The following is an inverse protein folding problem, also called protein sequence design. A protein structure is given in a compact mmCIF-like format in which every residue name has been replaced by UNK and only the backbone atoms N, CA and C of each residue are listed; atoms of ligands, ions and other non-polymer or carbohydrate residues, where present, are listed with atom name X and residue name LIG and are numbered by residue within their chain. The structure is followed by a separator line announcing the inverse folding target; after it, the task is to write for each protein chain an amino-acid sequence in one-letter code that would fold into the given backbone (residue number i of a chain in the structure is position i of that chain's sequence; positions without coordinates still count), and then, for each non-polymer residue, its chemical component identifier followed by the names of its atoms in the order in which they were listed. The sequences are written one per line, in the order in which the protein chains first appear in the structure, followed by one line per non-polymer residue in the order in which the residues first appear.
data_IF_028040977715
#
_entry.id   IF_028040977715
#
_cell.length_a   1.000
_cell.length_b   1.000
_cell.length_c   1.000
_cell.angle_alpha   90.00
_cell.angle_beta   90.00
_cell.angle_gamma   90.00
#
_symmetry.space_group_name_H-M   'P 1'
#
loop_
_entity.id
_entity.type
_entity.pdbx_description
1 polymer ?
#
# COMPACT_ATOMS: atom_id res chain seq x y z
N UNK A 1 -3.80 0.05 15.21
CA UNK A 1 -2.67 1.10 14.27
C UNK A 1 -3.76 2.24 14.56
N UNK A 2 -3.43 3.52 14.86
CA UNK A 2 -4.16 4.85 15.28
C UNK A 2 -2.71 5.81 14.27
N UNK A 3 -2.97 6.32 13.34
CA UNK A 3 -1.85 7.56 12.71
C UNK A 3 -2.48 8.34 12.01
N UNK A 4 -2.00 9.71 11.52
CA UNK A 4 -2.11 10.17 10.05
C UNK A 4 -1.97 9.75 9.09
N UNK A 5 -1.81 10.77 7.44
CA UNK A 5 -1.48 10.07 6.64
C UNK A 5 -0.16 10.34 5.99
N UNK A 6 -0.03 11.97 6.88
CA UNK A 6 1.54 12.39 6.80
C UNK A 6 2.45 11.31 7.53
N UNK A 7 1.95 10.94 9.06
CA UNK A 7 2.88 9.92 9.67
C UNK A 7 2.67 8.50 8.76
N UNK A 8 2.00 7.86 8.05
CA UNK A 8 1.71 6.84 7.40
C UNK A 8 2.74 7.02 6.09
N UNK A 9 2.73 8.31 5.27
CA UNK A 9 3.35 8.93 4.13
C UNK A 9 5.51 8.74 4.43
N UNK A 10 5.56 9.55 6.28
CA UNK A 10 6.73 9.45 6.27
C UNK A 10 7.39 7.68 6.93
N UNK A 11 6.35 6.74 7.17
CA UNK A 11 6.32 5.58 7.59
C UNK A 11 6.77 4.62 6.39
N UNK A 12 6.30 5.12 5.06
CA UNK A 12 6.30 4.02 3.73
C UNK A 12 7.63 4.49 3.19
N UNK A 13 7.77 5.82 3.38
CA UNK A 13 9.16 6.54 2.73
C UNK A 13 10.77 6.41 3.45
N UNK A 14 10.43 6.11 5.05
CA UNK A 14 11.62 5.25 5.24
C UNK A 14 12.11 4.15 5.37
N UNK A 15 10.91 3.46 5.17
CA UNK A 15 10.82 1.87 5.19
C UNK A 15 11.66 1.87 3.42
N UNK A 16 11.40 2.45 2.38
CA UNK A 16 11.58 2.18 0.96
C UNK A 16 13.30 2.65 1.29
N UNK A 17 13.55 3.72 1.83
CA UNK A 17 14.75 3.97 1.57
C UNK A 17 15.58 3.24 2.83
N UNK A 18 15.47 1.99 3.25
CA UNK A 18 15.82 1.55 4.19
C UNK A 18 16.06 1.60 5.64
N UNK A 19 15.68 2.83 5.65
CA UNK A 19 15.88 3.28 7.30
C UNK A 19 15.33 2.79 8.84
N UNK A 20 14.57 1.53 8.39
CA UNK A 20 13.96 0.90 9.04
C UNK A 20 14.63 -0.50 9.44
N UNK A 21 14.67 -0.65 8.68
CA UNK A 21 15.04 -2.43 8.35
C UNK A 21 16.35 -2.98 7.75
N UNK A 22 17.23 -3.95 8.16
CA UNK A 22 18.30 -3.94 7.46
C UNK A 22 18.16 -4.34 5.85
N UNK A 23 19.13 -4.14 5.22
CA UNK A 23 18.59 -4.58 3.55
C UNK A 23 17.69 -6.21 3.48
N UNK A 24 18.16 -7.18 3.68
CA UNK A 24 17.80 -8.34 3.66
C UNK A 24 16.41 -8.42 3.88
N UNK A 25 15.97 -7.84 4.82
CA UNK A 25 14.45 -7.99 5.03
C UNK A 25 13.81 -6.38 4.43
N UNK A 26 14.51 -5.96 3.85
CA UNK A 26 13.99 -4.92 3.03
C UNK A 26 13.71 -5.68 1.77
N UNK A 27 15.04 -6.34 1.07
CA UNK A 27 14.33 -6.90 -0.35
C UNK A 27 13.39 -7.77 0.16
N UNK A 28 12.54 -8.79 1.30
CA UNK A 28 11.38 -9.48 1.28
C UNK A 28 10.72 -8.34 1.21
N UNK A 29 10.30 -7.28 1.44
CA UNK A 29 9.58 -6.67 1.29
C UNK A 29 8.78 -6.00 0.07
N UNK A 30 9.92 -6.35 -1.39
CA UNK A 30 9.91 -5.86 -2.27
C UNK A 30 10.12 -7.45 -3.43
N UNK A 31 9.33 -8.79 -2.40
CA UNK A 31 10.14 -9.86 -3.07
C UNK A 31 8.31 -10.95 -2.72
N UNK A 32 7.66 -11.22 -3.49
CA UNK A 32 6.57 -11.78 -4.00
C UNK A 32 7.02 -13.63 -3.91
N UNK A 33 5.93 -14.40 -3.60
CA UNK A 33 6.75 -15.81 -3.81
C UNK A 33 6.68 -15.87 -5.22
N UNK A 34 8.38 -16.89 -5.46
CA UNK A 34 8.27 -17.40 -6.68
C UNK A 34 7.68 -18.91 -6.56
N UNK A 35 7.28 -19.05 -7.80
CA UNK A 35 6.50 -21.10 -8.54
C UNK A 35 5.45 -20.36 -7.81
N UNK A 36 4.30 -19.49 -7.35
CA UNK A 36 3.01 -19.48 -7.42
C UNK A 36 2.63 -18.37 -8.40
N UNK A 37 1.94 -18.56 -9.13
CA UNK A 37 0.77 -18.21 -9.93
C UNK A 37 0.42 -17.45 -9.56
N UNK A 38 -0.05 -16.22 -10.26
CA UNK A 38 -0.52 -14.74 -9.51
C UNK A 38 0.09 -14.28 -8.03
N UNK A 39 0.44 -14.89 -7.28
CA UNK A 39 1.48 -14.36 -6.36
C UNK A 39 1.43 -12.43 -6.35
N UNK A 40 0.86 -11.72 -5.09
CA UNK A 40 1.28 -10.28 -5.11
C UNK A 40 1.19 -10.01 -3.86
N UNK A 41 0.98 -11.01 -3.09
CA UNK A 41 1.55 -10.64 -1.26
C UNK A 41 3.09 -10.73 -1.23
N UNK A 42 3.30 -9.89 -0.67
CA UNK A 42 5.16 -10.11 -0.20
C UNK A 42 4.95 -10.06 1.79
N UNK A 43 6.06 -9.37 1.90
CA UNK A 43 5.85 -9.48 3.44
C UNK A 43 5.56 -8.27 4.01
N UNK A 44 4.14 -7.86 4.16
CA UNK A 44 3.38 -7.17 4.39
C UNK A 44 2.74 -6.08 3.33
N UNK A 45 3.63 -6.18 2.12
CA UNK A 45 2.68 -5.80 1.30
C UNK A 45 2.23 -5.87 0.02
N UNK A 46 1.30 -5.61 -0.68
CA UNK A 46 0.73 -6.17 -1.91
C UNK A 46 1.73 -5.53 -3.65
N UNK A 47 1.89 -6.34 -3.93
CA UNK A 47 2.48 -5.55 -5.58
C UNK A 47 1.28 -5.49 -6.39
N UNK A 48 0.95 -4.49 -6.79
CA UNK A 48 -0.18 -4.17 -7.53
C UNK A 48 0.85 -3.19 -9.06
N UNK A 49 0.15 -3.94 -10.04
CA UNK A 49 1.24 -2.75 -11.36
C UNK A 49 -0.65 -2.41 -11.91
N UNK A 50 0.02 -1.28 -12.26
CA UNK A 50 -0.91 0.13 -13.06
C UNK A 50 -0.26 0.70 -14.00
N UNK A 51 -0.52 1.33 -15.01
CA UNK A 51 -0.24 1.88 -16.11
C UNK A 51 1.06 1.95 -16.12
N UNK A 52 1.52 0.70 -16.09
CA UNK A 52 3.06 0.07 -16.65
C UNK A 52 3.79 0.53 -15.86
N UNK A 53 3.46 0.89 -14.27
CA UNK A 53 4.23 0.73 -13.11
C UNK A 53 3.79 0.35 -11.61
N UNK A 54 4.93 -0.27 -11.01
CA UNK A 54 4.48 -1.69 -9.49
C UNK A 54 4.37 -0.32 -8.76
N UNK A 55 3.08 -0.72 -7.60
CA UNK A 55 3.29 0.20 -6.72
C UNK A 55 3.36 -1.47 -5.13
N UNK A 56 4.03 -0.91 -4.31
CA UNK A 56 3.85 -1.58 -3.10
C UNK A 56 3.04 -0.97 -2.14
N UNK A 57 1.64 -1.58 -2.03
CA UNK A 57 0.54 -1.12 -0.99
C UNK A 57 0.12 -1.89 0.23
N UNK A 58 -0.70 -1.19 0.88
CA UNK A 58 -1.19 -2.56 1.54
C UNK A 58 -2.82 -1.08 1.84
N UNK A 59 -4.11 -2.02 2.09
CA UNK A 59 -5.32 -1.48 2.63
C UNK A 59 -5.60 -1.84 3.81
N UNK A 60 -6.62 -1.32 4.50
CA UNK A 60 -6.95 -1.75 5.92
C UNK A 60 -7.86 -1.11 5.97
N UNK A 61 -9.45 -1.87 6.76
CA UNK A 61 -10.26 -1.22 7.07
C UNK A 61 -11.03 -1.41 8.47
N UNK A 62 -11.75 -0.54 9.07
CA UNK A 62 -12.30 -0.48 10.22
C UNK A 62 -13.46 -0.10 10.25
N UNK A 63 -14.44 -0.33 11.43
CA UNK A 63 -15.53 0.66 10.98
C UNK A 63 -15.74 1.90 10.96
N UNK A 64 -15.71 3.02 10.28
CA UNK A 64 -15.99 4.17 10.37
C UNK A 64 -13.97 4.72 9.08
N UNK A 65 -13.61 3.50 9.22
CA UNK A 65 -11.98 4.23 8.31
C UNK A 65 -12.00 2.70 7.55
N UNK A 66 -11.54 3.23 6.08
CA UNK A 66 -10.99 2.54 5.04
C UNK A 66 -10.03 3.28 4.65
N UNK A 67 -8.48 2.75 4.84
CA UNK A 67 -7.29 3.90 4.07
C UNK A 67 -6.34 2.64 3.75
N UNK A 68 -5.45 3.30 2.81
CA UNK A 68 -4.49 2.82 1.82
C UNK A 68 -3.17 3.56 2.03
N UNK A 69 -1.93 2.74 2.73
CA UNK A 69 -0.81 3.17 1.94
C UNK A 69 0.09 2.72 1.16
N UNK A 70 0.78 3.38 0.23
CA UNK A 70 0.85 2.54 -1.00
C UNK A 70 2.51 3.62 -1.45
N UNK A 71 3.51 3.00 -2.56
CA UNK A 71 4.36 3.79 -3.18
C UNK A 71 5.44 2.90 -4.23
N UNK A 72 5.65 3.96 -5.29
CA UNK A 72 7.06 2.84 -6.42
C UNK A 72 7.73 2.65 -5.14
N UNK A 73 8.99 1.66 -5.59
CA UNK A 73 9.89 1.20 -4.81
C UNK A 73 11.31 2.17 -5.04
N UNK A 74 11.13 3.17 -6.18
CA UNK A 74 12.01 4.64 -6.19
C UNK A 74 11.42 5.87 -5.72
N UNK A 75 10.04 5.59 -4.87
CA UNK A 75 9.59 6.99 -4.17
C UNK A 75 9.27 7.69 -5.30
N UNK A 76 8.80 8.13 -6.49
CA UNK A 76 8.60 8.31 -7.87
C UNK A 76 6.85 9.06 -7.32
N UNK A 77 6.17 7.97 -6.97
CA UNK A 77 4.82 8.51 -6.23
C UNK A 77 5.05 7.36 -5.05
N UNK A 78 4.20 8.30 -4.38
CA UNK A 78 3.54 7.76 -2.84
C UNK A 78 2.10 7.88 -2.96
N UNK A 79 0.86 7.18 -2.47
CA UNK A 79 -0.22 7.57 -2.13
C UNK A 79 -0.92 7.13 -0.63
N UNK A 80 -1.36 8.24 0.20
CA UNK A 80 -1.68 8.04 1.15
C UNK A 80 -3.09 8.23 1.36
N UNK A 81 -4.15 7.71 1.91
CA UNK A 81 -5.59 8.01 2.23
C UNK A 81 -6.25 7.32 3.53
N UNK A 82 -6.74 8.19 3.90
CA UNK A 82 -8.11 8.09 4.77
C UNK A 82 -9.22 8.20 4.34
N UNK A 83 -10.38 7.12 4.68
CA UNK A 83 -11.87 8.33 3.92
C UNK A 83 -12.77 7.53 5.49
N UNK A 84 -13.84 7.81 5.39
CA UNK A 84 -14.74 7.42 6.67
C UNK A 84 -15.73 6.64 5.93
N UNK A 85 -15.69 5.25 6.23
CA UNK A 85 -16.09 4.42 5.66
C UNK A 85 -16.95 3.42 6.70
N UNK A 86 -18.42 2.85 7.29
CA UNK A 86 -19.18 1.79 7.63
C UNK A 86 -19.34 0.67 6.84
N UNK A 87 -18.47 0.34 5.86
CA UNK A 87 -18.86 -0.77 5.05
C UNK A 87 -17.70 -1.14 5.56
N UNK A 88 -17.02 -1.65 7.10
CA UNK A 88 -16.03 -2.39 7.12
C UNK A 88 -15.69 -4.11 6.73
N UNK A 89 -14.89 -4.28 5.76
CA UNK A 89 -15.00 -5.66 5.36
C UNK A 89 -16.23 -6.22 4.50
N UNK A 90 -16.67 -4.94 3.46
CA UNK A 90 -17.35 -5.01 2.41
C UNK A 90 -16.89 -5.64 1.09
N UNK A 91 -17.33 -6.73 0.78
CA UNK A 91 -16.63 -7.59 -0.41
C UNK A 91 -16.12 -7.25 -2.01
N UNK A 92 -16.55 -5.29 -1.64
CA UNK A 92 -15.81 -4.82 -2.62
C UNK A 92 -15.22 -3.71 -2.21
N UNK A 93 -14.28 -3.03 -2.81
CA UNK A 93 -13.15 -1.99 -2.43
C UNK A 93 -14.31 -0.69 -2.61
N UNK A 94 -14.51 0.26 -1.58
CA UNK A 94 -15.00 1.17 -1.08
C UNK A 94 -14.74 2.13 -2.72
N UNK A 95 -16.04 2.35 -2.80
CA UNK A 95 -16.26 3.10 -4.62
C UNK A 95 -14.86 4.92 -4.60
N UNK A 96 -15.57 5.35 -3.53
CA UNK A 96 -14.77 6.75 -3.25
C UNK A 96 -12.80 6.26 -3.09
N UNK A 97 -12.78 5.66 -2.71
CA UNK A 97 -11.29 4.66 -1.96
C UNK A 97 -10.63 4.41 -3.41
N UNK A 98 -11.65 3.78 -4.15
CA UNK A 98 -11.44 3.39 -5.62
C UNK A 98 -11.16 4.48 -6.50
N UNK A 99 -11.57 5.16 -6.48
CA UNK A 99 -11.84 7.00 -7.16
C UNK A 99 -10.30 7.52 -7.06
N UNK A 100 -10.46 7.59 -6.13
CA UNK A 100 -8.97 8.37 -4.96
C UNK A 100 -8.06 7.35 -5.76
N UNK A 101 -7.78 6.11 -5.52
CA UNK A 101 -6.45 5.60 -5.76
C UNK A 101 -6.23 5.45 -7.59
N UNK A 102 -7.00 5.37 -8.20
CA UNK A 102 -7.22 5.47 -9.47
C UNK A 102 -6.90 6.48 -10.33
N UNK A 103 -6.98 7.76 -9.47
CA UNK A 103 -7.31 9.37 -10.17
C UNK A 103 -5.48 9.63 -9.57
N UNK A 104 -4.72 8.86 -8.57
CA UNK A 104 -3.57 9.18 -7.96
C UNK A 104 -2.89 8.02 -8.76
N UNK A 105 -2.92 6.71 -9.29
CA UNK A 105 -1.61 6.24 -9.86
C UNK A 105 -1.55 6.31 -10.93
N UNK A 106 -2.05 7.81 -11.97
CA UNK A 106 -1.53 7.52 -13.27
C UNK A 106 -0.42 7.96 -13.25
#
# INVERSE_FOLDING_TARGET
MISTTADLERLITHLFRGDLVPEPQLEEVFTVPSGIEGADMSAGLQRFEYGGRVYWLKSGARYGYSAVVGATRDLSRTLVHSVNATDAKGESMNPVAQRIALAALT
#
